data_IF_500003979044
#
_entry.id   IF_500003979044
#
_cell.length_a   1.000
_cell.length_b   1.000
_cell.length_c   1.000
_cell.angle_alpha   90.00
_cell.angle_beta   90.00
_cell.angle_gamma   90.00
#
_symmetry.space_group_name_H-M   'P 1'
#
loop_
_entity.id
_entity.type
_entity.pdbx_description
1 polymer ?
#
# COMPACT_ATOMS: atom_id res chain seq x y z
N UNK A 1 -10.84 9.31 -23.77
CA UNK A 1 -10.37 10.74 -23.15
C UNK A 1 -9.54 10.39 -21.62
N UNK A 2 -8.35 10.98 -21.41
CA UNK A 2 -7.89 10.35 -20.52
C UNK A 2 -8.75 11.53 -19.34
N UNK A 3 -8.92 11.23 -17.76
CA UNK A 3 -9.05 11.59 -17.26
C UNK A 3 -7.79 12.91 -16.41
N UNK A 4 -8.66 14.25 -16.66
CA UNK A 4 -7.38 15.29 -15.99
C UNK A 4 -7.74 15.09 -14.47
N UNK A 5 -6.58 15.09 -13.84
CA UNK A 5 -6.59 15.59 -12.36
C UNK A 5 -6.38 14.38 -11.66
N UNK A 6 -6.48 12.89 -12.26
CA UNK A 6 -6.60 12.25 -11.73
C UNK A 6 -4.74 11.87 -11.80
N UNK A 7 -4.63 11.96 -10.33
CA UNK A 7 -3.10 12.08 -10.17
C UNK A 7 -2.72 10.74 -8.88
N UNK A 8 -1.90 9.77 -9.55
CA UNK A 8 -1.29 8.74 -8.25
C UNK A 8 -0.11 8.66 -7.76
N UNK A 9 -0.43 8.14 -6.36
CA UNK A 9 0.61 8.07 -5.57
C UNK A 9 0.99 6.92 -5.49
N UNK A 10 2.97 6.19 -5.24
CA UNK A 10 3.40 5.30 -4.90
C UNK A 10 3.84 5.44 -3.63
N UNK A 11 3.08 4.37 -2.77
CA UNK A 11 3.98 4.46 -1.79
C UNK A 11 4.49 3.25 -1.20
N UNK A 12 6.12 3.04 -0.68
CA UNK A 12 6.39 2.12 -0.56
C UNK A 12 6.20 1.99 1.00
N UNK A 13 5.80 0.58 1.62
CA UNK A 13 5.67 0.00 2.88
C UNK A 13 6.33 -0.87 3.27
N UNK A 14 7.02 -0.86 4.22
CA UNK A 14 7.57 -2.05 4.99
C UNK A 14 6.86 -2.96 6.14
N UNK A 15 7.38 -4.18 5.88
CA UNK A 15 6.71 -4.93 6.69
C UNK A 15 7.65 -5.43 7.82
N UNK A 16 7.21 -5.29 9.17
CA UNK A 16 8.03 -5.81 10.30
C UNK A 16 7.67 -7.31 10.74
N UNK A 17 7.78 -8.26 11.00
CA UNK A 17 7.25 -10.00 11.28
C UNK A 17 8.46 -10.41 11.85
N UNK A 18 8.06 -11.79 12.62
CA UNK A 18 9.18 -12.16 12.70
C UNK A 18 8.72 -13.47 11.82
N UNK A 19 8.02 -13.52 11.35
CA UNK A 19 7.69 -14.67 10.18
C UNK A 19 7.91 -14.54 8.21
N UNK A 20 7.80 -14.90 7.79
CA UNK A 20 7.88 -14.81 6.27
C UNK A 20 6.19 -14.57 5.72
N UNK A 21 5.66 -13.12 5.15
CA UNK A 21 4.56 -12.89 5.30
C UNK A 21 4.93 -12.95 3.66
N UNK A 22 3.99 -13.82 2.88
CA UNK A 22 3.54 -13.60 1.66
C UNK A 22 3.29 -12.54 0.91
N UNK A 23 3.63 -12.29 -0.58
CA UNK A 23 3.11 -11.08 -1.32
C UNK A 23 1.46 -11.21 -1.19
N UNK A 24 1.59 -12.43 -1.55
CA UNK A 24 -0.25 -12.32 -1.87
C UNK A 24 -1.16 -11.97 -0.38
N UNK A 25 -0.81 -13.02 0.47
CA UNK A 25 -1.03 -12.48 1.63
C UNK A 25 -1.31 -11.00 2.31
N UNK A 26 -0.41 -10.33 1.91
CA UNK A 26 -0.32 -8.99 2.38
C UNK A 26 -1.08 -8.08 1.22
N UNK A 27 -1.12 -8.19 0.49
CA UNK A 27 -2.18 -7.80 -0.70
C UNK A 27 -3.09 -7.37 -0.58
N UNK A 28 -3.56 -9.16 -0.15
CA UNK A 28 -5.02 -9.38 -0.11
C UNK A 28 -5.55 -8.72 1.47
N UNK A 29 -4.44 -8.63 2.52
CA UNK A 29 -4.60 -8.05 3.84
C UNK A 29 -5.36 -6.50 3.65
N UNK A 30 -4.06 -5.82 2.70
CA UNK A 30 -4.26 -4.64 2.55
C UNK A 30 -6.25 -3.90 1.59
N UNK A 31 -6.23 -4.90 0.37
CA UNK A 31 -7.53 -4.68 -0.01
C UNK A 31 -8.54 -5.04 1.04
N UNK A 32 -8.83 -6.07 1.66
CA UNK A 32 -9.79 -6.25 2.65
C UNK A 32 -9.84 -5.46 3.58
N UNK A 33 -9.02 -5.06 3.66
CA UNK A 33 -9.32 -3.55 4.95
C UNK A 33 -9.65 -2.91 4.27
N UNK A 34 -9.37 -2.38 3.06
CA UNK A 34 -9.73 -0.92 2.60
C UNK A 34 -11.44 -1.57 2.38
N UNK A 35 -11.87 -2.62 2.03
CA UNK A 35 -13.10 -2.69 1.73
C UNK A 35 -13.76 -2.49 2.98
N UNK A 36 -13.65 -3.04 4.09
CA UNK A 36 -14.00 -3.17 5.60
C UNK A 36 -13.85 -1.95 6.38
N UNK A 37 -13.01 -0.81 5.73
CA UNK A 37 -12.69 0.54 5.98
C UNK A 37 -14.05 1.48 5.15
N UNK A 38 -13.76 0.72 4.40
CA UNK A 38 -14.67 2.29 2.94
C UNK A 38 -15.94 1.49 2.05
N UNK A 39 -15.86 0.39 1.78
CA UNK A 39 -16.87 -0.12 1.40
C UNK A 39 -16.59 -0.03 -0.49
N UNK A 40 -17.31 -0.82 -1.10
CA UNK A 40 -16.69 -0.99 -2.03
C UNK A 40 -16.77 0.37 -2.99
N UNK A 41 -17.68 1.45 -2.76
CA UNK A 41 -17.75 2.67 -3.56
C UNK A 41 -16.49 3.72 -3.26
N UNK A 42 -16.23 3.47 -1.42
CA UNK A 42 -14.97 4.24 -1.06
C UNK A 42 -13.47 3.72 -1.78
N UNK A 43 -13.31 2.19 -2.02
CA UNK A 43 -12.40 1.30 -2.48
C UNK A 43 -12.23 1.74 -3.76
N UNK A 44 -13.29 2.37 -4.91
CA UNK A 44 -13.27 2.49 -6.14
C UNK A 44 -12.86 3.72 -6.04
N UNK A 45 -12.80 4.62 -5.44
CA UNK A 45 -12.02 5.91 -5.68
C UNK A 45 -10.91 6.21 -5.07
N UNK A 46 -10.62 4.96 -3.70
CA UNK A 46 -8.94 5.06 -3.54
C UNK A 46 -8.04 4.67 -4.30
N UNK A 47 -8.82 3.71 -5.81
CA UNK A 47 -8.21 3.12 -6.48
C UNK A 47 -6.57 2.30 -6.43
N UNK A 48 -6.91 1.85 -5.13
CA UNK A 48 -5.41 0.69 -4.99
C UNK A 48 -5.21 -0.23 -5.49
N UNK A 49 -3.89 -0.28 -6.21
CA UNK A 49 -3.13 -1.38 -6.66
C UNK A 49 -2.06 -2.14 -6.34
N UNK A 50 -1.33 -3.41 -5.74
CA UNK A 50 -0.30 -3.30 -5.80
C UNK A 50 0.35 -3.60 -7.07
N UNK A 51 2.06 -3.02 -6.27
CA UNK A 51 2.78 -2.70 -7.87
C UNK A 51 4.07 -3.87 -7.77
N UNK A 52 4.46 -3.89 -6.40
CA UNK A 52 6.21 -5.08 -6.31
C UNK A 52 5.91 -5.04 -4.79
N UNK A 53 6.97 -6.11 -4.34
CA UNK A 53 6.82 -6.56 -3.33
C UNK A 53 8.37 -7.45 -3.73
N UNK A 54 9.31 -7.43 -2.12
CA UNK A 54 10.69 -8.00 -2.77
C UNK A 54 11.16 -7.70 -0.81
N UNK A 55 11.88 -8.41 -0.38
CA UNK A 55 12.30 -8.50 0.70
C UNK A 55 11.48 -7.66 1.92
N UNK A 56 10.48 -8.00 2.02
CA UNK A 56 9.57 -7.25 2.73
C UNK A 56 9.29 -5.92 2.68
N UNK A 57 9.50 -5.51 1.28
CA UNK A 57 9.17 -4.10 1.18
C UNK A 57 8.40 -4.56 -0.17
N UNK A 58 7.32 -3.72 0.07
CA UNK A 58 5.96 -3.50 -0.98
C UNK A 58 5.74 -1.86 -1.65
N UNK A 59 5.14 -1.98 -3.01
CA UNK A 59 4.99 -0.74 -3.37
C UNK A 59 4.02 -0.84 -4.02
N UNK A 60 2.97 0.01 -3.38
CA UNK A 60 1.63 0.19 -3.75
C UNK A 60 1.23 1.49 -4.78
N UNK A 61 0.01 1.40 -5.29
CA UNK A 61 -0.71 2.60 -5.93
C UNK A 61 -2.01 2.87 -5.45
N UNK A 62 -1.87 4.52 -5.03
CA UNK A 62 -3.13 4.83 -4.95
C UNK A 62 -3.61 6.41 -5.46
N UNK A 63 -5.07 6.67 -6.15
CA UNK A 63 -5.05 7.93 -6.34
C UNK A 63 -4.72 9.19 -5.37
N UNK A 64 -4.21 9.94 -5.46
CA UNK A 64 -3.18 11.53 -4.81
C UNK A 64 -4.24 11.90 -3.59
N UNK A 65 -5.43 12.01 -3.99
CA UNK A 65 -6.34 12.32 -2.78
C UNK A 65 -6.92 11.06 -1.61
N UNK A 66 -6.75 9.94 -1.91
CA UNK A 66 -6.99 9.18 -0.80
C UNK A 66 -5.77 9.01 -0.05
N UNK A 67 -4.75 9.69 -0.27
CA UNK A 67 -3.25 9.12 0.28
C UNK A 67 -3.31 9.07 2.16
N UNK A 68 -4.16 10.09 2.70
CA UNK A 68 -4.16 9.76 4.19
C UNK A 68 -5.27 8.63 4.58
N UNK A 69 -6.21 7.73 3.51
CA UNK A 69 -7.18 7.13 3.88
C UNK A 69 -6.36 5.89 3.54
N UNK A 70 -5.80 5.68 3.06
CA UNK A 70 -4.83 4.80 2.49
C UNK A 70 -3.24 4.20 3.78
N UNK A 71 -2.88 5.22 4.00
CA UNK A 71 -2.29 5.53 5.08
C UNK A 71 -2.44 5.12 6.61
N UNK A 72 -4.13 5.41 6.57
CA UNK A 72 -4.72 4.67 7.69
C UNK A 72 -4.74 2.89 7.71
N UNK A 73 -5.36 2.74 6.78
CA UNK A 73 -5.52 1.90 6.32
C UNK A 73 -4.54 0.52 6.66
N UNK A 74 -3.28 1.31 6.45
CA UNK A 74 -2.05 0.29 6.30
C UNK A 74 -1.35 0.40 8.27
N UNK A 75 -1.88 1.40 8.62
CA UNK A 75 -1.34 1.53 10.06
C UNK A 75 -2.21 0.73 10.91
N UNK A 76 -3.64 0.42 10.46
CA UNK A 76 -4.29 -0.53 11.18
C UNK A 76 -4.22 -2.26 11.02
N UNK A 77 -3.13 -2.20 10.21
CA UNK A 77 -2.64 -3.81 9.71
C UNK A 77 -2.08 -4.61 10.80
N UNK A 78 -2.47 -5.15 11.87
CA UNK A 78 -1.34 -5.81 12.84
C UNK A 78 -1.83 -7.35 12.71
N UNK A 79 -2.45 -7.89 12.21
CA UNK A 79 -1.18 -9.13 11.44
C UNK A 79 -2.40 -9.66 10.52
N UNK A 80 -1.79 -10.26 9.61
CA UNK A 80 -1.59 -11.26 8.25
C UNK A 80 -2.29 -12.36 8.65
N UNK A 81 -3.22 -13.04 8.33
CA UNK A 81 -3.21 -14.75 8.75
C UNK A 81 -2.86 -15.75 9.78
N UNK A 82 -3.15 -14.52 11.25
CA UNK A 82 -2.82 -14.64 12.19
C UNK A 82 -1.33 -14.46 12.79
N UNK A 83 -0.44 -14.19 11.63
CA UNK A 83 0.77 -13.37 12.01
C UNK A 83 1.13 -12.23 12.36
N UNK A 84 1.25 -11.91 13.78
CA UNK A 84 1.30 -10.68 14.05
C UNK A 84 2.45 -9.83 13.38
N UNK A 85 2.43 -8.20 12.82
CA UNK A 85 2.49 -7.92 11.70
C UNK A 85 2.84 -6.32 12.00
N UNK A 86 3.69 -5.26 11.99
CA UNK A 86 3.54 -4.16 11.72
C UNK A 86 3.99 -3.65 10.63
N UNK A 87 2.94 -2.64 9.75
CA UNK A 87 3.58 -2.05 8.25
C UNK A 87 3.46 -0.93 8.43
N UNK A 88 4.48 -0.27 7.57
CA UNK A 88 4.58 1.10 7.54
C UNK A 88 5.12 1.37 6.87
N UNK A 89 4.57 2.68 6.24
CA UNK A 89 4.41 3.46 5.42
C UNK A 89 6.29 4.23 5.26
N UNK A 90 7.21 4.16 4.56
CA UNK A 90 8.33 4.34 4.40
C UNK A 90 8.94 5.63 3.87
N UNK A 91 8.16 5.81 2.27
CA UNK A 91 8.39 6.56 1.36
C UNK A 91 7.01 6.69 0.48
N UNK A 92 6.75 8.01 0.09
CA UNK A 92 5.45 8.12 -1.05
C UNK A 92 6.00 8.96 -1.91
N UNK A 93 6.02 9.01 -3.51
CA UNK A 93 6.04 9.39 -4.56
C UNK A 93 5.56 9.52 -5.54
N UNK A 94 5.61 10.21 -6.88
CA UNK A 94 4.37 10.26 -8.09
C UNK A 94 4.96 9.57 -8.87
N UNK A 95 6.52 9.01 -8.73
CA UNK A 95 6.36 7.82 -9.91
C UNK A 95 7.43 6.69 -9.34
N UNK A 96 7.36 5.68 -9.91
CA UNK A 96 8.05 4.29 -9.28
C UNK A 96 9.30 4.29 -9.47
N UNK A 97 9.75 4.85 -10.54
CA UNK A 97 11.15 5.15 -10.26
C UNK A 97 11.79 5.51 -9.76
N UNK A 98 11.39 6.99 -9.36
CA UNK A 98 12.01 8.03 -8.21
C UNK A 98 11.92 7.24 -6.64
N UNK A 99 10.61 6.39 -6.61
CA UNK A 99 10.58 5.82 -5.35
C UNK A 99 11.73 4.71 -5.58
N UNK A 100 11.88 3.52 -6.24
CA UNK A 100 12.58 2.41 -6.27
C UNK A 100 14.00 3.55 -6.39
N UNK A 101 14.25 4.31 -6.70
CA UNK A 101 15.84 4.89 -6.48
C UNK A 101 16.05 5.27 -5.10
N UNK A 102 14.52 6.18 -4.18
CA UNK A 102 15.24 6.36 -3.37
C UNK A 102 14.90 5.18 -2.01
N UNK A 103 14.54 3.91 -2.47
CA UNK A 103 14.95 2.57 -1.81
C UNK A 103 15.87 2.49 -1.83
N UNK A 104 16.89 2.25 -2.86
CA UNK A 104 17.91 1.97 -3.08
C UNK A 104 19.30 2.99 -2.52
N UNK A 105 18.82 3.90 -2.08
CA UNK A 105 19.88 4.62 -1.28
C UNK A 105 19.66 4.68 0.28
N UNK A 106 18.97 3.76 0.74
CA UNK A 106 18.63 3.93 2.47
C UNK A 106 19.08 2.21 3.15
#
# INVERSE_FOLDING_TARGET
>A
MPVRGIRRRYLAIKIYSENVVKEKDLFNAIENKINFLYGVVGASRIGYRPIWFENGIAIIRCNHLWVPQIRAVISHIQEINGIPVMVQVIRISGTIKTLKKKLKNE
#
